data_IF_563417054282
#
_entry.id   IF_563417054282
#
_cell.length_a   1.000
_cell.length_b   1.000
_cell.length_c   1.000
_cell.angle_alpha   90.00
_cell.angle_beta   90.00
_cell.angle_gamma   90.00
#
_symmetry.space_group_name_H-M   'P 1'
#
loop_
_entity.id
_entity.type
_entity.pdbx_description
1 polymer ?
#
# COMPACT_ATOMS: atom_id res chain seq x y z
N UNK A 1 -6.05 7.94 -17.75
CA UNK A 1 -5.02 6.91 -17.28
C UNK A 1 -5.64 6.65 -15.43
N UNK A 2 -5.51 5.89 -15.05
CA UNK A 2 -6.14 5.80 -13.49
C UNK A 2 -4.76 5.43 -12.77
N UNK A 3 -5.28 5.54 -11.09
CA UNK A 3 -4.09 5.83 -9.79
C UNK A 3 -4.15 4.07 -9.77
N UNK A 4 -2.98 3.98 -9.66
CA UNK A 4 -2.85 2.17 -8.84
C UNK A 4 -4.09 1.95 -7.91
N UNK A 5 -4.61 0.68 -7.77
CA UNK A 5 -5.77 0.64 -6.98
C UNK A 5 -5.90 -0.16 -5.95
N UNK A 6 -6.48 -1.15 -5.01
CA UNK A 6 -6.24 -1.96 -4.10
C UNK A 6 -7.49 -2.05 -3.94
N UNK A 7 -8.16 -3.05 -3.53
CA UNK A 7 -9.32 -3.60 -2.83
C UNK A 7 -10.12 -4.47 -2.35
N UNK A 8 -10.81 -4.13 -1.29
CA UNK A 8 -10.42 -5.30 -0.22
C UNK A 8 -12.10 -5.71 -0.35
N UNK A 9 -12.16 -7.28 -0.24
CA UNK A 9 -13.26 -7.49 0.06
C UNK A 9 -13.95 -7.84 1.27
N UNK A 10 -13.35 -7.78 2.43
CA UNK A 10 -13.96 -7.42 3.76
C UNK A 10 -13.45 -6.36 4.18
N UNK A 11 -13.88 -5.95 5.60
CA UNK A 11 -13.15 -5.17 6.53
C UNK A 11 -11.25 -5.65 6.84
N UNK A 12 -10.35 -4.56 6.85
CA UNK A 12 -9.25 -5.13 7.13
C UNK A 12 -9.21 -4.13 8.22
N UNK A 13 -7.60 -4.64 9.20
CA UNK A 13 -6.72 -3.68 9.78
C UNK A 13 -5.81 -3.56 9.24
N UNK A 14 -5.38 -1.92 9.16
CA UNK A 14 -3.59 -1.99 8.88
C UNK A 14 -3.58 -1.50 9.71
N UNK A 15 -1.74 -1.50 10.24
CA UNK A 15 -1.48 -0.71 11.85
C UNK A 15 -1.81 -0.51 12.87
N UNK A 16 -3.21 -1.28 13.10
CA UNK A 16 -4.43 -1.34 14.53
C UNK A 16 -5.33 -0.13 13.67
N UNK A 17 -5.42 0.51 12.81
CA UNK A 17 -6.25 1.04 12.25
C UNK A 17 -7.47 0.48 11.23
N UNK A 18 -9.10 0.61 11.79
CA UNK A 18 -9.65 -0.13 10.57
C UNK A 18 -10.13 0.28 9.53
N UNK A 19 -9.90 -0.03 8.07
CA UNK A 19 -10.12 0.14 6.91
C UNK A 19 -11.85 -0.95 6.25
N UNK A 20 -12.71 -0.24 6.15
CA UNK A 20 -14.14 -0.69 5.30
C UNK A 20 -13.73 -1.35 4.40
N UNK A 21 -14.17 -2.80 4.08
CA UNK A 21 -14.17 -3.25 2.46
C UNK A 21 -14.33 -2.23 1.73
N UNK A 22 -14.18 -2.58 -0.11
CA UNK A 22 -13.70 -1.38 -1.06
C UNK A 22 -12.69 -1.03 -1.05
N UNK A 23 -12.52 -0.13 -2.19
CA UNK A 23 -11.70 0.08 -3.16
C UNK A 23 -10.68 1.53 -2.93
N UNK A 24 -9.31 2.11 -2.79
CA UNK A 24 -8.69 2.91 -2.48
C UNK A 24 -7.57 2.61 -3.81
N UNK A 25 -7.16 3.96 -3.71
CA UNK A 25 -6.06 4.96 -4.91
C UNK A 25 -4.77 4.36 -3.37
N UNK A 26 -4.06 3.40 -4.51
CA UNK A 26 -2.75 3.10 -3.32
C UNK A 26 -1.35 4.11 -4.07
N UNK A 27 -0.79 4.73 -3.24
CA UNK A 27 -0.45 5.70 -3.17
C UNK A 27 1.16 5.50 -2.24
N UNK A 28 2.59 5.79 -2.97
CA UNK A 28 3.64 5.75 -1.70
C UNK A 28 4.42 6.96 -2.03
N UNK A 29 5.16 7.25 -1.38
CA UNK A 29 5.96 8.09 -0.96
C UNK A 29 7.08 7.69 -0.40
N UNK A 30 8.22 7.62 -1.89
CA UNK A 30 9.73 6.52 -1.10
C UNK A 30 10.59 7.48 -0.42
N UNK A 31 11.31 7.40 0.34
CA UNK A 31 12.42 7.46 0.97
C UNK A 31 14.01 6.83 1.08
N UNK A 32 14.82 7.17 1.61
CA UNK A 32 16.15 6.27 1.86
C UNK A 32 15.50 4.99 3.16
N UNK A 33 15.02 5.54 4.02
CA UNK A 33 14.90 4.69 5.24
C UNK A 33 13.40 3.89 5.71
N UNK A 34 12.68 5.03 5.03
CA UNK A 34 11.53 4.71 5.24
C UNK A 34 10.22 5.17 4.17
N UNK A 35 9.33 4.69 3.99
CA UNK A 35 8.24 4.50 3.13
C UNK A 35 6.92 5.44 3.56
N UNK A 36 6.31 6.34 2.72
CA UNK A 36 4.59 6.26 3.13
C UNK A 36 4.24 6.22 2.20
N UNK A 37 3.11 4.99 2.82
CA UNK A 37 2.30 4.46 1.80
C UNK A 37 0.64 4.83 2.43
N UNK A 38 0.05 5.17 1.54
CA UNK A 38 -1.44 5.56 1.25
C UNK A 38 -2.17 5.37 0.70
N UNK A 39 -3.19 4.91 1.25
CA UNK A 39 -4.86 4.19 0.73
C UNK A 39 -5.74 5.76 1.00
N UNK A 40 -6.00 6.29 -0.64
CA UNK A 40 -6.93 7.16 -0.37
C UNK A 40 -8.44 6.83 -1.17
N UNK A 41 -9.30 7.68 -0.62
CA UNK A 41 -10.86 7.23 -1.06
C UNK A 41 -10.71 7.12 -2.87
N UNK A 42 -10.25 8.30 -2.91
CA UNK A 42 -10.33 8.99 -4.45
C UNK A 42 -9.60 7.76 -5.51
N UNK A 43 -10.06 6.57 -5.70
CA UNK A 43 -9.17 5.70 -6.57
C UNK A 43 -9.77 6.09 -7.60
N UNK A 44 -10.09 6.85 -8.64
CA UNK A 44 -10.81 7.23 -10.05
C UNK A 44 -10.13 8.63 -9.96
N UNK A 45 -9.20 9.09 -9.79
CA UNK A 45 -8.40 9.91 -9.98
C UNK A 45 -7.21 9.88 -11.23
N UNK A 46 -6.79 10.95 -11.69
CA UNK A 46 -5.95 10.47 -12.75
C UNK A 46 -4.40 10.85 -12.57
N UNK A 47 -3.83 9.37 -12.19
CA UNK A 47 -2.69 9.61 -11.63
C UNK A 47 -2.73 9.75 -10.20
N UNK A 48 -1.50 10.65 -9.79
CA UNK A 48 -1.38 11.70 -8.47
C UNK A 48 -1.96 13.09 -8.73
N UNK A 49 -2.24 13.43 -9.64
CA UNK A 49 -2.82 15.15 -10.29
C UNK A 49 -3.61 15.38 -9.14
N UNK A 50 -4.78 14.75 -9.01
CA UNK A 50 -5.75 15.27 -8.16
C UNK A 50 -6.12 14.45 -6.83
N UNK A 51 -4.66 14.07 -6.44
CA UNK A 51 -4.79 13.93 -5.07
C UNK A 51 -4.62 15.14 -4.11
N UNK A 52 -5.69 14.47 -2.98
CA UNK A 52 -6.31 15.57 -2.03
C UNK A 52 -6.01 14.31 -0.55
N UNK A 53 -4.98 15.20 0.30
CA UNK A 53 -4.45 14.48 1.41
C UNK A 53 -5.42 14.38 2.44
N UNK A 54 -7.14 14.99 2.59
CA UNK A 54 -8.18 14.90 3.36
C UNK A 54 -9.16 13.88 2.81
N UNK A 55 -8.44 12.97 1.41
CA UNK A 55 -8.96 11.85 1.26
C UNK A 55 -8.77 10.48 1.99
N UNK A 56 -6.92 10.76 2.67
CA UNK A 56 -6.28 9.80 3.17
C UNK A 56 -7.17 8.78 3.95
N UNK A 57 -7.04 7.78 4.15
CA UNK A 57 -7.90 6.88 4.71
C UNK A 57 -6.61 5.90 6.24
N UNK A 58 -5.88 5.56 5.25
CA UNK A 58 -4.48 5.58 5.94
C UNK A 58 -3.76 6.16 5.20
N UNK A 59 -2.38 6.67 6.27
CA UNK A 59 -1.25 7.36 6.04
C UNK A 59 -0.26 6.99 6.54
N UNK A 60 0.88 6.05 6.81
CA UNK A 60 1.75 5.59 7.55
C UNK A 60 3.08 5.40 6.91
N UNK A 61 4.13 5.72 7.54
CA UNK A 61 5.13 5.38 7.36
C UNK A 61 5.83 3.58 7.70
N UNK A 62 6.33 2.95 6.61
CA UNK A 62 7.56 1.69 6.80
C UNK A 62 8.53 1.48 6.68
N UNK A 63 9.09 0.99 7.39
CA UNK A 63 10.79 0.42 6.97
C UNK A 63 10.91 0.07 6.07
N UNK A 64 11.80 0.84 5.05
CA UNK A 64 12.39 -0.05 4.00
C UNK A 64 13.60 -1.54 4.18
N UNK A 65 13.17 -2.32 3.38
CA UNK A 65 14.31 -3.44 3.51
C UNK A 65 14.95 -3.79 2.43
N UNK A 66 16.28 -4.02 2.69
CA UNK A 66 17.13 -3.62 1.50
C UNK A 66 17.06 -5.17 1.06
N UNK A 67 17.41 -5.45 -0.62
CA UNK A 67 16.78 -6.43 -0.92
C UNK A 67 18.48 -6.90 -1.69
N UNK A 68 18.78 -8.37 -1.77
CA UNK A 68 19.91 -8.98 -2.21
C UNK A 68 19.81 -8.68 -3.96
N UNK A 69 18.58 -9.14 -4.47
CA UNK A 69 18.88 -9.02 -6.19
C UNK A 69 17.67 -7.59 -6.20
N UNK A 70 18.47 -6.97 -7.39
CA UNK A 70 17.60 -6.03 -8.46
C UNK A 70 16.43 -6.43 -8.57
N UNK A 71 15.09 -5.29 -8.52
CA UNK A 71 13.97 -5.67 -9.06
C UNK A 71 13.55 -4.28 -9.93
N UNK A 72 13.81 -4.35 -10.73
CA UNK A 72 13.92 -3.29 -12.18
C UNK A 72 12.84 -2.78 -12.51
N UNK A 73 11.67 -3.19 -11.96
CA UNK A 73 10.12 -2.89 -12.70
C UNK A 73 9.71 -2.78 -11.12
N UNK A 74 8.57 -1.44 -10.99
CA UNK A 74 8.00 -0.71 -9.86
C UNK A 74 7.02 -2.44 -9.92
N UNK A 75 7.09 -3.06 -8.51
CA UNK A 75 6.09 -4.84 -8.26
C UNK A 75 5.54 -4.29 -6.91
N UNK A 76 4.56 -4.48 -7.27
CA UNK A 76 3.22 -4.91 -6.18
C UNK A 76 2.78 -6.41 -5.94
N UNK A 77 2.68 -6.87 -4.43
CA UNK A 77 2.42 -7.88 -4.03
C UNK A 77 1.40 -8.05 -3.57
N UNK A 78 0.44 -9.24 -3.50
CA UNK A 78 -0.37 -9.93 -2.15
C UNK A 78 0.23 -11.10 -1.52
N UNK A 79 0.64 -11.64 -0.66
CA UNK A 79 1.56 -12.15 0.14
C UNK A 79 0.10 -12.56 1.09
N UNK A 80 0.16 -14.20 0.62
CA UNK A 80 -1.18 -14.77 2.07
C UNK A 80 -0.65 -14.93 3.18
N UNK A 81 -0.95 -14.75 4.20
CA UNK A 81 -0.91 -14.71 5.70
C UNK A 81 -1.48 -16.67 6.44
N UNK A 82 -1.36 -16.60 7.65
CA UNK A 82 -1.95 -17.64 8.23
C UNK A 82 -3.32 -16.62 8.62
N UNK A 83 -4.05 -17.87 8.74
CA UNK A 83 -5.88 -17.25 8.80
C UNK A 83 -6.14 -16.15 8.52
N UNK A 84 -6.51 -14.97 8.51
CA UNK A 84 -6.97 -13.61 8.21
C UNK A 84 -5.68 -12.73 7.91
N UNK A 85 -4.83 -13.35 7.82
CA UNK A 85 -3.57 -12.49 7.76
C UNK A 85 -3.04 -12.03 6.31
N UNK A 86 -2.56 -11.02 5.90
CA UNK A 86 -2.03 -11.11 4.31
C UNK A 86 -0.65 -10.07 4.61
N UNK A 87 0.18 -9.95 3.75
CA UNK A 87 1.08 -8.86 3.42
C UNK A 87 1.13 -7.96 1.88
N UNK A 88 0.61 -6.66 1.79
CA UNK A 88 1.04 -5.79 0.83
C UNK A 88 2.70 -5.96 0.45
N UNK A 89 3.26 -5.89 -0.16
CA UNK A 89 4.68 -5.54 -0.62
C UNK A 89 5.18 -4.78 -1.86
N UNK A 90 5.48 -4.09 -1.89
CA UNK A 90 6.12 -3.32 -2.94
C UNK A 90 7.65 -3.15 -2.94
N UNK A 91 8.25 -3.23 -4.11
CA UNK A 91 9.41 -3.93 -4.44
C UNK A 91 10.05 -3.50 -5.38
N UNK A 92 11.10 -2.10 -5.29
CA UNK A 92 11.98 -1.43 -6.29
C UNK A 92 13.38 -1.39 -6.33
N UNK A 93 14.40 -1.71 -7.09
CA UNK A 93 15.58 -1.52 -7.07
C UNK A 93 16.10 -2.65 -5.82
N UNK A 94 16.75 -2.13 -5.08
CA UNK A 94 16.92 -3.20 -3.89
C UNK A 94 15.94 -2.87 -2.46
N UNK A 95 15.15 -2.11 -2.48
CA UNK A 95 13.99 -1.75 -1.70
C UNK A 95 12.79 -2.42 -1.91
N UNK A 96 12.64 -3.51 -0.58
CA UNK A 96 11.23 -3.45 -0.26
C UNK A 96 10.50 -2.71 1.18
N UNK A 97 9.30 -2.15 0.40
CA UNK A 97 8.37 -2.28 1.98
C UNK A 97 7.36 -3.46 2.36
N UNK A 98 6.82 -3.12 3.33
CA UNK A 98 5.61 -4.37 3.61
C UNK A 98 4.54 -3.67 4.68
N UNK A 99 3.55 -4.11 3.91
CA UNK A 99 2.21 -3.32 4.92
C UNK A 99 1.28 -5.05 5.01
N UNK A 100 1.46 -4.96 6.47
CA UNK A 100 1.01 -6.69 7.17
C UNK A 100 -0.52 -6.05 7.33
N UNK A 101 -1.83 -6.51 6.74
CA UNK A 101 -2.56 -6.80 6.80
C UNK A 101 -3.50 -7.78 7.34
N UNK A 102 -5.01 -7.57 7.91
CA UNK A 102 -5.68 -8.57 8.94
C UNK A 102 -6.99 -8.49 8.27
N UNK A 103 -7.90 -9.20 8.02
CA UNK A 103 -9.25 -9.13 7.69
C UNK A 103 -10.31 -9.61 8.80
N UNK A 104 -11.27 -8.53 9.00
CA UNK A 104 -11.89 -9.18 10.04
C UNK A 104 -12.98 -10.36 9.54
#
# INVERSE_FOLDING_TARGET
>A
HKATSIDFSTDVTINGQPVPKGKYGFFTIPGEKEWTLILNKNHEQHLADDYDPAMDVVRMKVQSQSLSDNVEMLQYEVIPGAGKTGTIAVSWEKIKVELPITGS
#
